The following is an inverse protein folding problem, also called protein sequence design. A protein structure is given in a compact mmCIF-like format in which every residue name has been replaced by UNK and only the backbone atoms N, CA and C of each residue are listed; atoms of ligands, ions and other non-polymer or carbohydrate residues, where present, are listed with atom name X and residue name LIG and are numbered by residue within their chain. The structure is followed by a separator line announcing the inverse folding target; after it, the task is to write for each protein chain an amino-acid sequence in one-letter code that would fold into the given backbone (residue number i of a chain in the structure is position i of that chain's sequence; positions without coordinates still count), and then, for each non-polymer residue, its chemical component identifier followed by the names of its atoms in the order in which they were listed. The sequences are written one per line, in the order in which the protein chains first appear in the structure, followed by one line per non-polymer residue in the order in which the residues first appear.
data_IF_547151620835
#
_entry.id   IF_547151620835
#
_cell.length_a   1.000
_cell.length_b   1.000
_cell.length_c   1.000
_cell.angle_alpha   90.00
_cell.angle_beta   90.00
_cell.angle_gamma   90.00
#
_symmetry.space_group_name_H-M   'P 1'
#
loop_
_entity.id
_entity.type
_entity.pdbx_description
1 polymer ?
#
# COMPACT_ATOMS: atom_id res chain seq x y z
N UNK A 1 11.79 -2.68 7.81
CA UNK A 1 10.38 -2.25 7.50
C UNK A 1 10.00 -3.88 6.66
N UNK A 2 8.73 -4.11 7.24
CA UNK A 2 8.36 -4.87 6.71
C UNK A 2 6.76 -4.32 5.68
N UNK A 3 6.49 -4.89 4.75
CA UNK A 3 5.81 -4.56 3.93
C UNK A 3 4.59 -6.02 3.63
N UNK A 4 3.48 -5.68 4.07
CA UNK A 4 2.87 -7.01 3.94
C UNK A 4 1.69 -6.87 3.23
N UNK A 5 1.87 -7.53 2.02
CA UNK A 5 0.89 -7.99 1.00
C UNK A 5 -0.46 -8.87 1.33
N UNK A 6 -1.36 -8.19 2.12
CA UNK A 6 -2.51 -8.96 2.79
C UNK A 6 -3.45 -9.00 0.72
N UNK A 7 -3.24 -10.05 0.31
CA UNK A 7 -4.49 -10.16 -0.38
C UNK A 7 -5.50 -10.77 0.38
N UNK A 8 -6.84 -10.02 -0.11
CA UNK A 8 -8.33 -9.98 1.30
C UNK A 8 -8.71 -11.58 1.06
N UNK A 9 -7.98 -12.40 1.77
CA UNK A 9 -8.78 -13.63 2.03
C UNK A 9 -9.63 -13.25 2.99
N UNK A 10 -10.67 -13.30 2.23
CA UNK A 10 -12.64 -13.83 2.70
C UNK A 10 -12.87 -12.39 3.98
N UNK A 11 -12.96 -11.28 3.28
CA UNK A 11 -13.53 -10.25 4.37
C UNK A 11 -14.86 -10.82 4.42
N UNK A 12 -15.60 -11.15 5.41
CA UNK A 12 -17.13 -11.44 5.51
C UNK A 12 -17.94 -10.21 5.67
N UNK A 13 -18.51 -10.13 4.79
CA UNK A 13 -19.83 -9.00 4.49
C UNK A 13 -20.60 -8.35 5.85
N UNK A 14 -20.00 -7.04 6.62
CA UNK A 14 -20.53 -6.52 7.63
C UNK A 14 -19.42 -5.84 8.31
N UNK A 15 -20.45 -4.02 8.14
CA UNK A 15 -19.59 -2.98 8.47
C UNK A 15 -19.09 -1.98 6.88
N UNK A 16 -19.89 -2.25 6.34
CA UNK A 16 -19.90 -0.53 6.51
C UNK A 16 -19.09 0.51 5.56
N UNK A 17 -18.57 0.40 4.55
CA UNK A 17 -17.74 1.14 3.94
C UNK A 17 -17.31 0.16 2.87
N UNK A 18 -18.29 0.90 1.58
CA UNK A 18 -17.85 0.26 -0.03
C UNK A 18 -16.90 1.15 -0.09
N UNK A 19 -15.75 1.14 0.11
CA UNK A 19 -14.66 1.33 0.13
C UNK A 19 -14.32 0.04 -1.75
N UNK A 20 -15.01 0.41 -2.87
CA UNK A 20 -14.99 0.36 -3.69
C UNK A 20 -12.90 0.65 -4.15
N UNK A 21 -12.32 0.05 -4.40
CA UNK A 21 -10.70 0.34 -4.42
C UNK A 21 -10.63 1.03 -5.71
N UNK A 22 -11.66 1.99 -6.35
CA UNK A 22 -12.10 3.03 -6.93
C UNK A 22 -10.58 3.21 -8.25
N UNK A 23 -9.39 3.39 -7.37
CA UNK A 23 -8.25 4.11 -8.37
C UNK A 23 -6.89 3.67 -7.36
N UNK A 24 -5.91 4.02 -8.32
CA UNK A 24 -4.72 4.17 -7.17
C UNK A 24 -4.64 5.27 -6.28
N UNK A 25 -4.02 5.03 -5.25
CA UNK A 25 -3.09 5.90 -4.40
C UNK A 25 -2.12 6.85 -5.08
N UNK A 26 -2.61 8.30 -4.47
CA UNK A 26 -1.83 9.37 -5.10
C UNK A 26 -1.14 10.38 -4.53
N UNK A 27 -0.06 10.07 -4.55
CA UNK A 27 1.16 10.88 -3.48
C UNK A 27 0.48 10.92 -1.73
N UNK A 28 0.03 9.71 -1.46
CA UNK A 28 -0.77 9.39 -0.07
C UNK A 28 0.06 9.46 0.92
N UNK A 29 0.04 10.55 1.50
CA UNK A 29 1.04 10.32 3.09
C UNK A 29 0.25 8.86 3.77
N UNK A 30 0.54 8.14 4.58
CA UNK A 30 0.18 7.25 5.24
C UNK A 30 0.65 8.03 6.80
N UNK A 31 -0.51 8.47 7.53
CA UNK A 31 -0.05 8.84 8.96
C UNK A 31 -0.67 7.62 10.12
N UNK A 32 0.38 7.64 10.89
CA UNK A 32 0.03 6.75 12.16
C UNK A 32 -1.59 6.85 12.79
N UNK A 33 -2.69 6.33 13.10
CA UNK A 33 -3.70 6.16 13.58
C UNK A 33 -3.43 7.55 14.82
N UNK A 34 -4.69 8.50 14.96
CA UNK A 34 -4.64 9.40 16.06
C UNK A 34 -3.84 10.38 16.29
N UNK A 35 -2.65 10.38 14.23
CA UNK A 35 -1.85 11.55 14.10
C UNK A 35 -2.38 12.78 13.93
N UNK A 36 -2.60 14.32 14.06
CA UNK A 36 -3.04 15.25 13.26
C UNK A 36 -2.38 15.98 12.96
N UNK A 37 -1.21 15.93 13.02
CA UNK A 37 -0.16 17.08 11.99
C UNK A 37 0.30 16.65 10.83
N UNK A 38 1.01 18.29 10.57
CA UNK A 38 1.92 17.88 9.13
C UNK A 38 2.40 16.48 8.68
N UNK A 39 3.14 15.74 7.79
CA UNK A 39 3.39 14.50 7.52
C UNK A 39 4.99 14.78 8.21
N UNK A 40 5.62 13.92 8.91
CA UNK A 40 7.40 14.28 9.16
C UNK A 40 7.84 13.29 8.71
N UNK A 41 9.01 13.67 8.61
CA UNK A 41 10.15 12.73 7.95
C UNK A 41 9.91 11.21 8.44
N UNK A 42 9.77 10.40 7.62
CA UNK A 42 9.46 8.64 7.73
C UNK A 42 8.09 8.71 7.90
N UNK A 43 7.18 9.46 7.47
CA UNK A 43 5.59 9.11 7.18
C UNK A 43 5.79 8.78 5.97
N UNK A 44 5.58 7.48 5.59
CA UNK A 44 5.82 7.25 4.32
C UNK A 44 4.55 8.00 3.01
N UNK A 45 4.96 8.35 2.14
CA UNK A 45 4.42 8.80 1.18
C UNK A 45 4.16 8.00 0.03
N UNK A 46 3.07 7.22 -0.77
CA UNK A 46 2.78 5.98 -1.52
C UNK A 46 2.25 6.71 -2.74
N UNK A 47 2.76 6.12 -3.63
CA UNK A 47 1.87 6.66 -5.09
C UNK A 47 2.05 5.70 -6.29
N UNK A 48 0.80 5.27 -6.76
CA UNK A 48 0.65 4.29 -8.22
C UNK A 48 0.00 5.08 -8.97
N UNK A 49 0.08 6.44 -9.33
CA UNK A 49 -1.13 7.19 -9.96
C UNK A 49 -0.25 7.55 -11.01
N UNK A 50 0.59 6.56 -12.12
CA UNK A 50 1.37 6.42 -12.92
C UNK A 50 1.19 5.45 -13.60
N UNK A 51 1.57 5.05 -15.09
CA UNK A 51 1.48 3.84 -15.96
C UNK A 51 2.29 2.86 -15.30
N UNK A 52 1.53 1.91 -15.47
CA UNK A 52 1.37 0.16 -14.41
C UNK A 52 1.11 0.23 -13.33
N UNK A 53 0.72 1.75 -12.45
CA UNK A 53 0.91 1.79 -11.10
C UNK A 53 0.11 0.62 -10.43
N UNK A 54 0.12 -0.02 -9.82
CA UNK A 54 -1.25 -0.54 -9.19
C UNK A 54 -1.02 -0.94 -7.39
N UNK A 55 -1.69 -0.03 -6.49
CA UNK A 55 -2.07 0.48 -5.26
C UNK A 55 -2.88 0.83 -5.00
N UNK A 56 -3.86 0.29 -4.12
CA UNK A 56 -5.58 1.03 -4.46
C UNK A 56 -5.34 1.36 -2.49
N UNK A 57 -5.13 0.96 -1.84
CA UNK A 57 -5.11 1.26 -0.60
C UNK A 57 -3.75 0.88 0.12
N UNK A 58 -3.64 2.19 1.53
CA UNK A 58 -2.57 2.00 2.23
C UNK A 58 -2.50 1.96 3.49
N UNK A 59 -2.59 0.79 4.99
CA UNK A 59 -2.81 1.07 6.22
C UNK A 59 -1.52 1.06 6.96
N UNK A 60 -1.39 1.79 8.24
CA UNK A 60 -0.48 1.97 8.91
C UNK A 60 -0.33 0.65 10.08
N UNK A 61 0.29 0.11 10.25
CA UNK A 61 0.13 -0.89 10.86
C UNK A 61 1.13 -0.67 12.53
N UNK A 62 2.12 -0.50 12.48
CA UNK A 62 3.34 0.07 13.22
C UNK A 62 4.39 0.75 12.19
N UNK A 63 4.89 1.44 13.58
CA UNK A 63 6.12 2.29 13.01
C UNK A 63 7.16 1.59 11.80
N UNK A 64 7.03 0.49 11.41
CA UNK A 64 7.83 -0.91 10.56
C UNK A 64 6.81 -1.58 9.51
N UNK A 65 5.64 -1.42 10.03
CA UNK A 65 4.59 -2.26 9.56
C UNK A 65 3.34 -1.66 8.83
N UNK A 66 3.18 -2.12 6.78
CA UNK A 66 2.33 -1.25 6.44
C UNK A 66 1.22 -2.36 5.77
N UNK A 67 0.09 -2.77 5.89
CA UNK A 67 -0.75 -3.36 4.73
C UNK A 67 -1.42 -2.33 3.53
N UNK A 68 -0.51 -3.60 2.48
CA UNK A 68 -0.81 -2.68 1.04
C UNK A 68 -1.69 -3.69 0.46
N UNK A 69 -3.03 -2.91 0.17
CA UNK A 69 -4.05 -3.37 -1.15
C UNK A 69 -4.33 -3.09 -2.34
N UNK A 70 -3.81 -4.57 -2.86
CA UNK A 70 -3.93 -4.21 -4.33
C UNK A 70 -4.82 -4.30 -5.51
N UNK A 71 -5.02 -3.56 -6.26
CA UNK A 71 -6.76 -3.71 -6.98
C UNK A 71 -6.21 -4.86 -7.53
N UNK A 72 -7.63 -5.46 -7.45
CA UNK A 72 -8.08 -6.56 -8.67
C UNK A 72 -8.23 -5.96 -10.01
N UNK A 73 -7.32 -6.83 -11.00
CA UNK A 73 -7.72 -6.87 -12.59
C UNK A 73 -8.70 -6.62 -12.42
N UNK A 74 -8.56 -5.50 -13.69
CA UNK A 74 -10.33 -5.42 -14.85
C UNK A 74 -10.92 -6.48 -15.48
N UNK A 75 -9.76 -7.79 -15.90
CA UNK A 75 -10.19 -8.53 -16.78
C UNK A 75 -10.72 -9.56 -15.41
N UNK A 76 -9.59 -10.03 -14.49
CA UNK A 76 -9.28 -10.74 -13.83
C UNK A 76 -9.99 -10.72 -12.14
N UNK A 77 -10.84 -10.59 -11.86
CA UNK A 77 -10.74 -10.39 -10.19
C UNK A 77 -9.97 -11.21 -9.31
N UNK A 78 -9.88 -12.30 -9.63
CA UNK A 78 -9.58 -13.55 -8.75
C UNK A 78 -8.20 -13.59 -8.16
N UNK A 79 -7.26 -12.71 -9.29
CA UNK A 79 -5.74 -13.10 -8.64
C UNK A 79 -4.91 -11.28 -8.91
N UNK A 80 -4.48 -11.26 -8.15
CA UNK A 80 -3.51 -9.77 -7.96
C UNK A 80 -1.94 -9.99 -7.62
N UNK A 81 -1.90 -10.24 -8.67
CA UNK A 81 -0.14 -10.42 -9.05
C UNK A 81 0.38 -9.40 -9.25
N UNK A 82 0.13 -8.47 -10.08
CA UNK A 82 0.84 -7.30 -10.28
C UNK A 82 1.02 -6.01 -9.19
N UNK A 83 1.92 -5.53 -8.39
CA UNK A 83 2.38 -4.54 -7.38
C UNK A 83 2.89 -3.62 -8.24
N UNK A 84 3.11 -2.31 -8.33
CA UNK A 84 4.49 -1.26 -8.52
C UNK A 84 3.23 0.50 -8.25
N UNK A 85 4.24 0.45 -7.48
CA UNK A 85 3.98 1.89 -6.47
C UNK A 85 5.43 2.31 -6.24
N UNK A 86 5.68 4.05 -5.53
CA UNK A 86 6.81 4.69 -5.28
C UNK A 86 6.52 5.43 -3.98
N UNK A 87 7.37 4.86 -3.01
CA UNK A 87 7.54 5.52 -2.00
C UNK A 87 8.95 6.74 -1.79
N UNK A 88 8.04 7.70 -0.74
CA UNK A 88 9.03 8.76 -0.51
C UNK A 88 8.95 9.44 0.73
N UNK A 89 9.48 10.28 1.08
CA UNK A 89 9.61 10.58 2.58
C UNK A 89 10.17 9.75 3.53
N UNK A 90 11.11 8.91 3.53
CA UNK A 90 11.58 7.50 4.09
C UNK A 90 13.20 8.57 4.75
N UNK A 91 12.78 8.02 6.17
CA UNK A 91 13.87 8.21 7.36
C UNK A 91 15.16 7.01 7.27
N UNK A 92 16.24 7.34 7.66
CA UNK A 92 17.41 6.78 7.37
C UNK A 92 17.62 5.21 8.27
N UNK A 93 16.67 4.86 9.02
CA UNK A 93 15.91 4.31 9.77
C UNK A 93 15.18 2.80 9.69
N UNK A 94 14.67 3.43 8.03
CA UNK A 94 13.85 2.85 7.14
C UNK A 94 14.04 2.34 5.82
N UNK A 95 14.90 1.50 6.25
CA UNK A 95 15.62 1.02 4.86
C UNK A 95 14.96 0.31 4.38
N UNK A 96 14.79 0.31 2.96
CA UNK A 96 13.70 -0.67 2.12
C UNK A 96 14.08 -1.85 2.06
N UNK A 97 13.85 -3.14 2.77
CA UNK A 97 14.19 -4.48 2.70
C UNK A 97 14.07 -4.67 1.07
N UNK A 98 15.13 -5.34 0.59
CA UNK A 98 15.23 -6.33 -0.82
C UNK A 98 14.84 -7.53 -0.06
N UNK A 99 13.51 -8.07 -0.36
CA UNK A 99 13.07 -9.28 0.14
C UNK A 99 13.19 -9.96 -1.65
N UNK A 100 14.18 -10.83 -1.15
CA UNK A 100 14.21 -12.28 -1.96
C UNK A 100 13.36 -13.17 -1.93
N UNK A 101 12.50 -12.84 -2.86
CA UNK A 101 11.34 -14.03 -3.00
C UNK A 101 10.28 -13.40 -4.17
N UNK A 102 10.63 -14.16 -5.52
CA UNK A 102 9.70 -14.04 -6.36
C UNK A 102 8.43 -13.24 -6.92
N UNK A 103 8.85 -11.93 -7.62
CA UNK A 103 8.12 -10.96 -7.97
C UNK A 103 8.45 -10.21 -8.33
N UNK A 104 9.24 -9.96 -9.67
CA UNK A 104 10.33 -9.29 -10.07
C UNK A 104 9.86 -7.79 -10.48
N UNK A 105 10.54 -6.64 -9.67
CA UNK A 105 10.44 -5.28 -9.13
C UNK A 105 11.49 -4.93 -10.64
N UNK A 106 10.50 -3.82 -11.68
CA UNK A 106 11.46 -3.08 -12.30
C UNK A 106 12.01 -2.15 -12.19
#
# INVERSE_FOLDING_TARGET
MALSLRSPTFIPFDLGSDDIIAGNVSKYAVLPAGYYGQPKKGHLIFDACFESGNLGRVDHITEFEYDLFIRPDTCNPRFRVWFNFTVENVKESQVTGRSSQMGRWV
#
